data_IF_759192661486
#
_entry.id   IF_759192661486
#
_cell.length_a   1.000
_cell.length_b   1.000
_cell.length_c   1.000
_cell.angle_alpha   90.00
_cell.angle_beta   90.00
_cell.angle_gamma   90.00
#
_symmetry.space_group_name_H-M   'P 1'
#
loop_
_entity.id
_entity.type
_entity.pdbx_description
1 polymer ?
#
# COMPACT_ATOMS: atom_id res chain seq x y z
N UNK A 1 14.42 63.18 12.20
CA UNK A 1 15.35 62.03 11.47
C UNK A 1 14.13 60.93 11.95
N UNK A 2 13.70 60.41 11.08
CA UNK A 2 12.59 59.23 10.90
C UNK A 2 13.76 57.91 10.96
N UNK A 3 13.68 56.90 12.04
CA UNK A 3 14.66 56.18 12.19
C UNK A 3 14.73 54.66 10.70
N UNK A 4 15.31 54.54 10.04
CA UNK A 4 15.15 53.69 8.74
C UNK A 4 14.58 52.42 9.01
N UNK A 5 12.96 52.25 8.51
CA UNK A 5 12.28 51.23 8.91
C UNK A 5 13.22 49.44 8.14
N UNK A 6 13.01 48.93 8.73
CA UNK A 6 13.89 47.86 8.54
C UNK A 6 13.35 46.39 7.80
N UNK A 7 13.52 46.76 6.17
CA UNK A 7 12.78 46.18 4.69
C UNK A 7 13.23 44.82 5.06
N UNK A 8 14.56 43.98 6.18
CA UNK A 8 15.02 42.75 5.61
C UNK A 8 14.41 41.91 5.99
N UNK A 9 13.06 42.09 7.46
CA UNK A 9 12.42 40.92 7.60
C UNK A 9 11.48 40.22 6.72
N UNK A 10 10.88 41.70 6.28
CA UNK A 10 9.65 40.83 5.30
C UNK A 10 10.28 40.37 3.98
N UNK A 11 11.52 40.58 3.70
CA UNK A 11 12.61 39.34 2.57
C UNK A 11 12.47 38.01 2.66
N UNK A 12 12.88 37.45 4.12
CA UNK A 12 12.52 36.39 4.60
C UNK A 12 11.79 35.75 5.23
N UNK A 13 10.61 36.48 5.64
CA UNK A 13 9.04 35.87 5.92
C UNK A 13 8.75 35.13 4.28
N UNK A 14 8.47 36.26 3.68
CA UNK A 14 7.89 36.04 1.81
C UNK A 14 8.57 34.67 1.38
N UNK A 15 10.00 34.64 1.94
CA UNK A 15 11.25 33.17 0.84
C UNK A 15 10.87 32.05 1.44
N UNK A 16 10.66 32.31 3.19
CA UNK A 16 10.33 31.12 3.95
C UNK A 16 8.80 30.68 3.01
N UNK A 17 7.62 31.57 3.13
CA UNK A 17 6.40 30.82 3.08
C UNK A 17 6.37 30.55 1.63
N UNK A 18 6.83 30.68 0.43
CA UNK A 18 7.15 30.34 -0.88
C UNK A 18 7.67 28.85 -0.91
N UNK A 19 9.01 28.98 -0.23
CA UNK A 19 9.43 27.48 -0.08
C UNK A 19 8.74 26.05 0.50
N UNK A 20 7.93 26.85 1.74
CA UNK A 20 6.89 25.86 2.55
C UNK A 20 5.83 25.65 1.42
N UNK A 21 5.44 26.42 0.39
CA UNK A 21 4.58 26.62 -0.36
C UNK A 21 4.79 25.21 -1.48
N UNK A 22 6.03 25.60 -2.13
CA UNK A 22 6.68 24.76 -3.57
C UNK A 22 7.13 23.14 -2.06
N UNK A 23 7.59 23.40 -1.42
CA UNK A 23 7.89 21.82 -0.44
C UNK A 23 6.57 21.39 -0.45
N UNK A 24 5.12 21.68 -0.24
CA UNK A 24 3.86 21.29 0.19
C UNK A 24 3.43 20.73 -1.00
N UNK A 25 2.98 21.78 -2.47
CA UNK A 25 3.20 20.99 -3.92
C UNK A 25 4.01 19.31 -3.82
N UNK A 26 5.01 19.68 -3.68
CA UNK A 26 6.28 18.41 -3.91
C UNK A 26 5.88 17.29 -3.44
N UNK A 27 5.76 18.00 -1.95
CA UNK A 27 5.43 16.26 -1.17
C UNK A 27 3.62 16.00 -1.61
N UNK A 28 2.85 16.70 -1.73
CA UNK A 28 1.47 16.54 -2.56
C UNK A 28 1.46 15.36 -3.79
N UNK A 29 2.62 15.81 -4.59
CA UNK A 29 2.44 15.33 -6.22
C UNK A 29 3.45 14.09 -5.35
N UNK A 30 4.46 13.90 -5.02
CA UNK A 30 4.95 12.72 -4.79
C UNK A 30 4.71 11.41 -3.66
N UNK A 31 3.78 12.16 -2.94
CA UNK A 31 2.81 11.93 -2.40
C UNK A 31 1.45 11.44 -2.85
N UNK A 32 1.16 11.25 -3.57
CA UNK A 32 -0.23 11.41 -4.61
C UNK A 32 -0.91 9.68 -5.24
N UNK A 33 0.36 8.86 -4.95
CA UNK A 33 0.00 7.58 -5.33
C UNK A 33 -0.08 6.75 -4.12
N UNK A 34 0.58 7.31 -3.33
CA UNK A 34 1.13 6.82 -1.90
C UNK A 34 -0.57 6.63 -1.10
N UNK A 35 -0.63 8.21 -0.64
CA UNK A 35 -2.16 9.24 -0.31
C UNK A 35 -3.26 8.21 -0.95
N UNK A 36 -3.42 7.12 -1.80
CA UNK A 36 -4.88 6.38 -2.04
C UNK A 36 -4.34 5.13 -1.25
N UNK A 37 -2.95 4.04 -1.61
CA UNK A 37 -3.05 3.45 -0.75
C UNK A 37 -3.01 3.56 0.51
N UNK A 38 -2.62 3.99 1.20
CA UNK A 38 -2.68 4.70 2.33
C UNK A 38 -3.82 4.63 2.89
N UNK A 39 -5.16 5.75 2.19
CA UNK A 39 -6.52 6.06 2.77
C UNK A 39 -7.13 4.88 3.02
N UNK A 40 -6.88 3.65 1.82
CA UNK A 40 -7.55 2.66 1.16
C UNK A 40 -6.87 1.14 2.78
N UNK A 41 -5.36 1.24 2.54
CA UNK A 41 -5.08 -0.09 3.52
C UNK A 41 -4.79 0.28 4.53
N UNK A 42 -4.49 1.15 5.34
CA UNK A 42 -4.40 1.90 6.62
C UNK A 42 -5.59 2.59 7.18
N UNK A 43 -6.29 3.57 6.60
CA UNK A 43 -7.20 4.65 7.50
C UNK A 43 -8.26 4.42 7.59
N UNK A 44 -8.61 3.75 6.52
CA UNK A 44 -10.03 3.14 6.65
C UNK A 44 -10.04 1.58 7.57
N UNK A 45 -9.04 0.99 7.52
CA UNK A 45 -9.30 -0.37 8.62
C UNK A 45 -8.96 0.33 9.95
N UNK A 46 -8.25 1.45 10.31
CA UNK A 46 -8.03 2.16 11.49
C UNK A 46 -9.64 3.12 12.09
N UNK A 47 -9.90 3.36 10.75
CA UNK A 47 -11.15 3.94 11.49
C UNK A 47 -12.43 3.13 11.68
N UNK A 48 -12.52 1.68 11.32
CA UNK A 48 -13.41 0.96 11.15
C UNK A 48 -13.18 0.42 12.59
N UNK A 49 -11.79 0.37 12.96
CA UNK A 49 -11.67 -0.33 14.21
C UNK A 49 -11.73 0.70 15.35
N UNK A 50 -11.81 2.16 15.24
CA UNK A 50 -12.40 3.49 15.70
C UNK A 50 -13.77 2.93 16.24
N UNK A 51 -14.46 2.91 15.41
CA UNK A 51 -15.81 2.63 15.42
C UNK A 51 -16.54 1.70 16.02
N UNK A 52 -15.71 0.07 16.01
CA UNK A 52 -15.73 -0.56 17.07
C UNK A 52 -15.15 0.09 18.30
N UNK A 53 -15.25 0.92 18.76
CA UNK A 53 -15.12 1.52 20.14
C UNK A 53 -16.10 0.71 21.62
N UNK A 54 -16.19 -0.55 21.85
CA UNK A 54 -16.71 -0.83 22.99
C UNK A 54 -17.01 -2.42 22.74
N UNK A 55 -17.06 -2.56 21.39
CA UNK A 55 -17.24 -4.25 21.30
C UNK A 55 -15.56 -5.12 21.16
N UNK A 56 -15.45 -5.50 21.95
CA UNK A 56 -14.02 -6.12 22.27
C UNK A 56 -13.90 -6.83 21.28
N UNK A 57 -14.79 -8.07 20.41
CA UNK A 57 -14.66 -9.39 19.72
C UNK A 57 -14.55 -8.51 18.27
N UNK A 58 -15.15 -7.76 17.97
CA UNK A 58 -15.43 -6.89 16.66
C UNK A 58 -13.90 -6.52 16.78
N UNK A 59 -14.11 -5.28 17.74
CA UNK A 59 -12.26 -4.81 17.61
C UNK A 59 -10.91 -6.11 17.50
N UNK A 60 -10.59 -6.93 18.08
CA UNK A 60 -10.30 -7.60 18.15
C UNK A 60 -9.82 -7.99 16.49
N UNK A 61 -11.46 -8.64 15.82
CA UNK A 61 -11.29 -9.50 14.43
C UNK A 61 -10.77 -8.27 13.50
N UNK A 62 -11.17 -7.06 13.10
CA UNK A 62 -10.60 -6.09 12.59
C UNK A 62 -9.35 -5.69 12.87
N UNK A 63 -8.62 -5.58 13.87
CA UNK A 63 -7.73 -5.45 13.91
C UNK A 63 -6.40 -6.64 13.99
N UNK A 64 -6.82 -8.10 13.91
CA UNK A 64 -6.49 -9.25 13.41
C UNK A 64 -6.41 -9.28 11.72
N UNK A 65 -7.11 -8.62 10.87
CA UNK A 65 -7.28 -8.68 9.70
C UNK A 65 -6.80 -7.80 9.06
N UNK A 66 -6.56 -6.48 9.70
CA UNK A 66 -5.50 -5.41 9.52
C UNK A 66 -4.03 -5.36 9.57
N UNK A 67 -3.61 -6.08 10.26
CA UNK A 67 -2.24 -6.71 10.63
C UNK A 67 -2.24 -7.59 9.69
N UNK A 68 -2.94 -8.36 9.01
CA UNK A 68 -2.87 -9.52 7.88
C UNK A 68 -2.72 -8.79 6.46
N UNK A 69 -3.50 -7.90 6.34
CA UNK A 69 -3.82 -7.03 5.59
C UNK A 69 -2.20 -5.79 5.00
N UNK A 70 -1.60 -5.79 6.51
CA UNK A 70 -0.48 -4.93 6.14
C UNK A 70 1.11 -5.72 6.07
N UNK A 71 1.06 -6.78 6.58
CA UNK A 71 2.00 -7.40 6.43
C UNK A 71 2.06 -8.12 4.64
N UNK A 72 0.68 -8.38 4.20
CA UNK A 72 0.04 -8.67 2.89
C UNK A 72 0.84 -7.18 2.19
N UNK A 73 0.28 -5.83 2.41
CA UNK A 73 0.57 -5.21 1.83
C UNK A 73 2.57 -5.33 1.70
N UNK A 74 3.21 -4.81 2.57
CA UNK A 74 4.40 -5.49 2.70
C UNK A 74 5.12 -6.42 1.96
N UNK A 75 4.30 -7.41 1.84
CA UNK A 75 4.92 -8.11 0.71
C UNK A 75 4.14 -8.34 -0.88
N UNK A 76 3.16 -7.19 -0.73
CA UNK A 76 2.91 -7.43 -2.10
C UNK A 76 3.86 -6.25 -3.08
N UNK A 77 4.16 -5.07 -2.51
CA UNK A 77 5.17 -4.58 -2.80
C UNK A 77 6.20 -5.69 -3.19
N UNK A 78 6.58 -6.87 -2.73
CA UNK A 78 7.63 -7.96 -3.00
C UNK A 78 7.34 -9.14 -4.14
N UNK A 79 6.51 -8.82 -4.33
CA UNK A 79 6.45 -10.39 -5.69
C UNK A 79 6.85 -10.09 -6.74
N UNK A 80 6.85 -8.71 -6.85
CA UNK A 80 6.82 -8.20 -8.71
C UNK A 80 8.54 -8.61 -9.05
N UNK A 81 9.43 -8.89 -8.08
CA UNK A 81 10.70 -9.26 -8.45
C UNK A 81 10.88 -10.85 -8.39
N UNK A 82 10.48 -11.41 -7.38
CA UNK A 82 10.66 -12.99 -7.23
C UNK A 82 10.44 -13.83 -8.35
N UNK A 83 9.46 -13.58 -9.18
CA UNK A 83 9.21 -14.19 -10.60
C UNK A 83 10.47 -15.00 -11.35
N UNK A 84 11.23 -14.21 -11.10
CA UNK A 84 12.86 -14.57 -11.53
C UNK A 84 13.56 -15.81 -10.64
N UNK A 85 13.54 -15.72 -9.90
CA UNK A 85 14.47 -16.54 -8.88
C UNK A 85 13.82 -17.21 -8.24
N UNK A 86 13.47 -18.70 -9.00
CA UNK A 86 13.27 -19.97 -7.96
C UNK A 86 12.33 -20.30 -7.35
N UNK A 87 10.94 -20.80 -7.27
CA UNK A 87 9.92 -21.49 -7.10
C UNK A 87 10.86 -22.53 -6.50
N UNK A 88 11.42 -23.12 -5.16
CA UNK A 88 11.14 -24.06 -4.46
C UNK A 88 12.28 -24.13 -3.21
N UNK A 89 11.50 -24.18 -2.00
CA UNK A 89 12.65 -24.72 -0.65
C UNK A 89 12.72 -23.36 -0.22
N UNK A 90 12.03 -22.50 0.43
CA UNK A 90 12.61 -21.74 2.15
C UNK A 90 11.07 -21.57 2.51
N UNK A 91 10.92 -21.77 3.76
CA UNK A 91 10.03 -22.00 4.68
C UNK A 91 9.12 -20.59 5.36
N UNK A 92 8.43 -20.86 5.51
CA UNK A 92 7.08 -19.87 6.27
C UNK A 92 7.90 -18.47 7.10
N UNK A 93 9.03 -18.46 7.16
CA UNK A 93 9.81 -17.56 8.32
C UNK A 93 10.69 -16.97 7.25
N UNK A 94 10.42 -16.03 6.31
CA UNK A 94 10.78 -14.28 7.18
C UNK A 94 9.93 -13.37 6.13
N UNK A 95 9.71 -12.39 6.32
CA UNK A 95 8.61 -11.61 5.76
C UNK A 95 9.97 -10.20 5.59
N UNK A 96 11.01 -10.24 6.46
CA UNK A 96 12.06 -9.20 6.76
C UNK A 96 12.76 -9.27 5.53
N UNK A 97 13.11 -11.38 5.15
CA UNK A 97 14.19 -11.56 4.17
C UNK A 97 13.87 -10.95 3.25
N UNK A 98 12.86 -10.96 2.55
CA UNK A 98 12.44 -10.55 1.00
C UNK A 98 12.49 -8.92 1.07
N UNK A 99 12.41 -7.92 1.70
CA UNK A 99 12.90 -6.43 2.00
C UNK A 99 14.33 -6.48 1.90
N UNK A 100 14.93 -7.05 2.61
CA UNK A 100 16.18 -7.40 2.97
C UNK A 100 16.98 -7.45 1.15
N UNK A 101 16.38 -8.73 0.82
CA UNK A 101 16.92 -9.35 -0.37
C UNK A 101 16.63 -8.14 -1.32
N UNK A 102 15.30 -7.24 -1.77
CA UNK A 102 15.43 -6.53 -2.52
C UNK A 102 16.24 -5.04 -2.85
N UNK A 103 16.18 -4.66 -1.25
CA UNK A 103 17.32 -3.70 -1.04
C UNK A 103 18.32 -3.81 -1.06
N UNK A 104 18.83 -5.52 -0.91
CA UNK A 104 20.57 -6.08 -1.30
C UNK A 104 20.26 -6.34 -2.92
N UNK A 105 19.61 -6.42 -3.54
CA UNK A 105 19.69 -6.71 -4.82
C UNK A 105 19.96 -5.14 -5.66
N UNK A 106 19.60 -4.11 -5.09
CA UNK A 106 19.42 -2.81 -5.49
C UNK A 106 20.45 -2.40 -5.16
N UNK A 107 21.40 -2.66 -4.00
CA UNK A 107 22.55 -2.08 -3.38
C UNK A 107 23.44 -3.12 -4.31
N UNK A 108 23.38 -4.31 -4.87
CA UNK A 108 24.09 -5.18 -5.65
C UNK A 108 23.95 -4.99 -6.90
N UNK A 109 23.36 -4.19 -7.64
CA UNK A 109 23.10 -3.85 -8.98
C UNK A 109 24.24 -2.82 -8.76
N UNK A 110 23.66 -1.18 -7.72
CA UNK A 110 24.79 0.13 -7.43
C UNK A 110 26.07 -0.42 -7.40
N UNK A 111 26.67 -1.40 -6.64
CA UNK A 111 27.91 -2.02 -6.84
C UNK A 111 28.37 -2.27 -8.00
N UNK A 112 27.63 -3.23 -8.82
CA UNK A 112 28.07 -3.76 -9.72
C UNK A 112 28.21 -2.64 -10.77
N UNK A 113 27.47 -1.56 -10.72
CA UNK A 113 27.88 -0.59 -11.83
C UNK A 113 28.82 0.01 -11.21
N UNK A 114 28.92 0.58 -10.21
CA UNK A 114 30.52 1.57 -9.81
C UNK A 114 31.39 0.96 -10.38
N UNK A 115 31.82 -0.04 -11.03
CA UNK A 115 32.32 -1.14 -11.90
C UNK A 115 32.82 -0.49 -12.72
N UNK A 116 31.71 0.02 -13.42
CA UNK A 116 31.74 1.04 -14.70
C UNK A 116 31.77 1.92 -14.41
N UNK A 117 32.45 2.92 -13.54
CA UNK A 117 32.41 3.89 -13.47
C UNK A 117 33.77 4.20 -13.81
N UNK A 118 35.10 3.36 -14.05
CA UNK A 118 36.69 3.29 -14.09
C UNK A 118 36.79 3.82 -15.81
N UNK A 119 35.94 4.52 -16.45
CA UNK A 119 35.82 5.67 -17.52
C UNK A 119 36.62 6.49 -17.26
N UNK A 120 38.04 7.43 -17.67
CA UNK A 120 38.86 8.58 -17.31
C UNK A 120 37.85 9.73 -17.17
N UNK A 121 36.65 9.80 -17.91
CA UNK A 121 35.84 10.72 -17.58
C UNK A 121 34.37 9.88 -16.75
N UNK A 122 34.20 9.76 -15.87
CA UNK A 122 32.37 9.25 -15.74
C UNK A 122 31.51 10.70 -15.53
N UNK A 123 30.11 11.36 -16.07
CA UNK A 123 29.65 11.91 -15.93
C UNK A 123 29.06 11.98 -14.30
N UNK A 124 29.20 12.93 -13.40
CA UNK A 124 28.78 13.18 -11.92
C UNK A 124 28.04 12.90 -11.58
N UNK A 125 26.95 13.30 -12.60
CA UNK A 125 25.34 13.34 -12.01
C UNK A 125 25.09 12.01 -11.96
N UNK A 126 25.75 10.69 -12.86
CA UNK A 126 25.13 8.93 -12.83
C UNK A 126 26.06 8.67 -11.07
N UNK A 127 27.13 9.20 -10.76
CA UNK A 127 27.55 8.72 -9.81
C UNK A 127 26.29 9.08 -8.19
N UNK A 128 26.47 10.64 -8.38
CA UNK A 128 25.29 10.92 -7.49
C UNK A 128 24.30 10.41 -7.64
N UNK A 129 23.61 9.98 -8.78
CA UNK A 129 22.00 9.36 -8.81
C UNK A 129 22.27 7.43 -8.55
N UNK A 130 23.58 7.31 -8.21
CA UNK A 130 23.79 5.97 -7.76
C UNK A 130 24.09 5.74 -6.43
N UNK A 131 24.68 6.98 -5.76
CA UNK A 131 24.78 6.91 -4.41
C UNK A 131 23.60 7.25 -3.81
N UNK A 132 22.52 8.15 -4.05
CA UNK A 132 20.99 8.52 -3.80
C UNK A 132 20.57 7.04 -3.86
N UNK A 133 20.66 6.79 -4.74
CA UNK A 133 20.00 5.07 -5.17
C UNK A 133 19.90 4.23 -3.66
N UNK A 134 21.35 4.02 -3.54
CA UNK A 134 22.40 3.23 -2.52
C UNK A 134 21.89 3.69 -1.17
N UNK A 135 21.89 5.79 -0.53
CA UNK A 135 20.73 5.63 0.13
C UNK A 135 19.61 5.64 0.68
N UNK A 136 18.88 5.68 -0.12
CA UNK A 136 17.39 5.60 -0.33
C UNK A 136 17.32 3.83 0.14
N UNK A 137 17.76 3.45 -0.49
CA UNK A 137 17.47 1.64 -0.21
C UNK A 137 18.13 1.29 1.18
N UNK A 138 18.99 2.04 2.00
CA UNK A 138 19.94 1.77 3.05
C UNK A 138 18.44 2.29 4.45
N UNK A 139 18.15 3.41 3.77
CA UNK A 139 17.00 4.00 4.70
C UNK A 139 15.67 3.32 4.41
N UNK A 140 15.26 2.81 3.23
CA UNK A 140 13.96 1.84 3.13
C UNK A 140 14.27 0.11 4.15
N UNK A 141 15.52 0.09 4.24
CA UNK A 141 15.60 -1.57 5.15
C UNK A 141 15.19 -0.92 6.78
N UNK A 142 16.27 0.24 6.94
CA UNK A 142 16.32 0.35 8.23
C UNK A 142 14.47 0.82 8.61
N UNK A 143 13.99 1.98 7.92
CA UNK A 143 13.10 2.15 8.48
C UNK A 143 11.75 1.07 8.49
N UNK A 144 11.84 -0.21 7.43
CA UNK A 144 11.10 -1.18 7.10
C UNK A 144 11.17 -2.37 8.66
N UNK A 145 12.39 -2.19 9.10
CA UNK A 145 12.77 -3.11 10.74
C UNK A 145 12.12 -2.13 11.12
N UNK A 146 12.20 -0.92 11.81
CA UNK A 146 11.09 -0.05 12.72
C UNK A 146 10.06 -0.05 12.96
N UNK A 147 9.57 0.00 11.54
CA UNK A 147 8.41 -0.89 11.55
C UNK A 147 7.47 -1.78 11.62
N UNK A 148 8.30 -3.02 11.09
CA UNK A 148 8.22 -4.59 11.67
C UNK A 148 8.40 -4.64 13.07
N UNK A 149 9.39 -4.07 14.05
CA UNK A 149 8.97 -3.88 15.63
C UNK A 149 7.99 -3.25 15.93
N UNK A 150 7.24 -2.28 15.42
CA UNK A 150 6.21 -1.56 15.89
C UNK A 150 5.01 -2.83 15.59
N UNK A 151 4.85 -3.18 14.56
CA UNK A 151 4.09 -4.52 14.39
C UNK A 151 4.53 -5.64 14.90
N UNK A 152 5.31 -5.88 15.36
CA UNK A 152 5.69 -7.27 16.19
C UNK A 152 5.51 -7.15 17.49
N UNK A 153 5.64 -6.15 18.34
CA UNK A 153 4.77 -5.36 19.40
C UNK A 153 3.20 -5.77 19.20
N UNK A 154 2.65 -6.28 18.63
CA UNK A 154 1.29 -6.20 18.32
C UNK A 154 1.20 -8.19 18.33
N UNK A 155 -0.27 -8.47 19.43
CA UNK A 155 0.03 -10.00 19.98
C UNK A 155 -0.15 -10.59 18.45
N UNK A 156 0.20 -12.07 18.47
CA UNK A 156 0.75 -12.83 17.23
C UNK A 156 -0.92 -13.09 16.80
N UNK A 157 -1.24 -13.63 15.57
CA UNK A 157 -2.59 -13.87 15.39
C UNK A 157 -3.09 -15.02 15.96
N UNK A 158 -2.32 -15.74 16.54
CA UNK A 158 -2.42 -17.27 17.27
C UNK A 158 -3.10 -16.70 18.64
N UNK A 159 -2.22 -15.33 18.99
CA UNK A 159 -2.56 -15.07 20.72
C UNK A 159 -3.69 -14.27 20.56
N UNK A 160 -4.33 -13.53 19.61
CA UNK A 160 -5.31 -12.63 19.15
C UNK A 160 -6.70 -13.71 19.70
N UNK A 161 -6.78 -14.36 20.57
CA UNK A 161 -8.23 -15.39 21.30
C UNK A 161 -9.06 -14.51 22.08
N UNK A 162 -10.52 -15.05 21.92
CA UNK A 162 -11.51 -14.05 23.05
C UNK A 162 -10.99 -13.76 23.89
N UNK A 163 -10.01 -14.43 24.71
CA UNK A 163 -9.32 -14.45 26.04
C UNK A 163 -8.21 -13.65 26.33
N UNK A 164 -7.65 -12.64 25.40
CA UNK A 164 -6.78 -11.11 25.62
C UNK A 164 -7.20 -10.93 27.13
N UNK A 165 -6.23 -10.34 27.52
CA UNK A 165 -6.23 -9.80 28.58
C UNK A 165 -6.61 -8.27 28.34
N UNK A 166 -7.69 -7.50 29.04
CA UNK A 166 -8.32 -6.42 28.82
C UNK A 166 -6.98 -5.18 29.17
N UNK A 167 -5.99 -5.28 29.87
CA UNK A 167 -4.28 -4.79 30.03
C UNK A 167 -3.70 -4.63 28.14
N UNK A 168 -3.87 -5.88 27.35
CA UNK A 168 -2.97 -5.87 25.99
C UNK A 168 -4.42 -5.40 25.26
N UNK A 169 -5.30 -5.29 25.36
CA UNK A 169 -6.16 -4.92 24.31
C UNK A 169 -5.94 -3.07 24.82
N UNK A 170 -5.71 -2.74 26.01
CA UNK A 170 -5.77 -1.43 26.42
C UNK A 170 -3.78 -0.69 25.74
N UNK A 171 -3.38 -1.53 25.94
CA UNK A 171 -2.31 -1.59 25.20
C UNK A 171 -1.87 -1.28 23.65
N UNK A 172 -2.89 -2.14 23.17
CA UNK A 172 -3.04 -2.56 21.48
C UNK A 172 -4.19 -1.11 21.15
N UNK A 173 -4.86 -0.59 21.70
CA UNK A 173 -5.33 0.41 21.36
C UNK A 173 -4.66 1.59 21.92
N UNK A 174 -3.70 1.90 22.75
CA UNK A 174 -2.82 2.79 22.92
C UNK A 174 -2.27 3.03 21.99
N UNK A 175 -1.12 1.89 21.20
CA UNK A 175 -0.65 2.34 20.32
C UNK A 175 -1.63 2.32 18.84
N UNK A 176 -2.81 1.70 18.59
CA UNK A 176 -3.13 1.92 17.53
C UNK A 176 -4.21 3.30 17.24
N UNK A 177 -4.82 3.64 18.85
CA UNK A 177 -5.22 5.07 18.90
C UNK A 177 -4.34 6.20 19.72
N UNK A 178 -3.36 6.09 19.59
CA UNK A 178 -2.44 6.79 20.33
C UNK A 178 -2.62 8.22 19.30
N UNK A 179 -3.54 8.03 17.95
CA UNK A 179 -3.42 8.32 16.71
C UNK A 179 -5.01 9.15 17.05
N UNK A 180 -4.78 10.70 17.75
CA UNK A 180 -6.18 12.08 17.65
C UNK A 180 -6.84 11.99 16.65
N UNK A 181 -8.09 12.10 16.97
CA UNK A 181 -9.67 12.07 15.89
C UNK A 181 -9.38 13.35 15.42
N UNK A 182 -8.54 14.55 15.47
CA UNK A 182 -8.79 15.31 14.12
C UNK A 182 -7.34 15.09 13.33
N UNK A 183 -7.51 15.79 12.48
CA UNK A 183 -6.27 15.00 11.17
C UNK A 183 -5.63 16.44 11.20
N UNK A 184 -4.58 16.91 12.31
CA UNK A 184 -3.66 17.78 12.09
C UNK A 184 -2.43 16.83 11.55
N UNK A 185 -1.32 17.86 11.67
CA UNK A 185 0.19 17.90 11.07
C UNK A 185 0.92 16.24 11.65
N UNK A 186 0.11 15.85 12.62
CA UNK A 186 0.81 14.67 12.99
C UNK A 186 -0.16 13.35 12.70
N UNK A 187 -1.11 13.53 11.77
CA UNK A 187 -1.29 12.39 11.08
C UNK A 187 -0.86 12.18 10.03
N UNK A 188 -0.23 13.60 9.05
CA UNK A 188 1.03 13.31 7.55
C UNK A 188 2.30 13.30 8.33
N UNK A 189 2.63 13.02 9.33
CA UNK A 189 3.52 12.49 9.60
C UNK A 189 3.32 11.09 10.09
N UNK A 190 2.46 10.39 10.68
CA UNK A 190 2.03 9.15 10.74
C UNK A 190 2.02 8.83 8.88
N UNK A 191 1.33 9.36 8.38
CA UNK A 191 1.12 9.15 7.02
C UNK A 191 2.29 8.26 6.49
N UNK A 192 3.17 9.37 6.38
CA UNK A 192 4.91 9.56 6.13
C UNK A 192 5.69 8.66 6.55
N UNK A 193 5.51 7.88 7.80
CA UNK A 193 6.78 7.15 8.75
C UNK A 193 5.76 5.62 7.72
N UNK A 194 4.15 5.40 7.73
CA UNK A 194 4.25 4.02 7.36
C UNK A 194 3.96 3.76 5.68
N UNK A 195 4.36 4.78 5.23
CA UNK A 195 4.62 4.80 4.02
C UNK A 195 5.63 4.77 3.50
N UNK A 196 6.73 5.48 4.19
CA UNK A 196 7.81 5.75 4.04
C UNK A 196 9.12 4.79 3.36
N UNK A 197 8.93 3.56 4.02
CA UNK A 197 9.98 2.41 3.31
C UNK A 197 9.50 1.82 1.90
N UNK A 198 7.68 2.06 1.62
CA UNK A 198 7.57 1.63 0.53
C UNK A 198 7.92 2.76 -0.60
N UNK A 199 8.04 4.21 -0.36
CA UNK A 199 8.58 5.41 -0.52
C UNK A 199 9.74 4.97 -1.25
N UNK A 200 10.44 4.91 -0.53
CA UNK A 200 11.98 5.09 -0.58
C UNK A 200 12.35 4.22 -1.20
N UNK A 201 11.59 2.61 -1.41
CA UNK A 201 12.03 2.10 -2.45
C UNK A 201 12.25 2.15 -4.01
N UNK A 202 10.71 2.56 -3.72
CA UNK A 202 10.72 3.07 -5.30
C UNK A 202 11.36 3.97 -6.10
N UNK A 203 11.82 5.35 -5.19
CA UNK A 203 12.81 6.25 -4.92
C UNK A 203 13.97 5.40 -5.72
N UNK A 204 14.80 4.56 -4.52
CA UNK A 204 15.80 3.82 -5.04
C UNK A 204 16.03 3.17 -6.58
N UNK A 205 14.92 2.67 -6.86
CA UNK A 205 14.85 2.22 -8.13
C UNK A 205 14.89 3.22 -8.89
N UNK A 206 13.75 4.48 -9.05
CA UNK A 206 13.70 5.41 -10.10
C UNK A 206 14.84 6.27 -10.18
N UNK A 207 15.55 6.17 -9.07
CA UNK A 207 17.11 6.82 -9.68
C UNK A 207 18.00 5.89 -9.65
N UNK A 208 18.20 4.72 -9.40
CA UNK A 208 18.52 3.83 -9.80
C UNK A 208 18.44 3.83 -11.76
N UNK A 209 17.38 3.64 -12.12
CA UNK A 209 17.33 3.74 -13.33
C UNK A 209 17.47 4.87 -13.99
N UNK A 210 17.36 6.42 -13.22
CA UNK A 210 17.97 7.70 -14.00
C UNK A 210 18.85 7.41 -14.17
N UNK A 211 20.19 7.10 -13.50
CA UNK A 211 21.49 6.74 -13.49
C UNK A 211 22.08 6.23 -14.33
N UNK A 212 21.79 4.84 -14.59
CA UNK A 212 22.03 3.77 -15.20
C UNK A 212 21.66 4.23 -16.98
N UNK A 213 20.51 5.44 -17.25
CA UNK A 213 20.02 5.65 -18.53
C UNK A 213 20.84 6.96 -18.76
N UNK A 214 21.20 8.13 -17.76
CA UNK A 214 22.58 8.66 -18.01
C UNK A 214 23.43 8.31 -18.62
N UNK A 215 23.94 7.27 -17.91
CA UNK A 215 25.21 6.56 -18.06
C UNK A 215 25.12 6.04 -19.34
N UNK A 216 23.75 5.56 -19.87
CA UNK A 216 23.82 4.85 -21.38
C UNK A 216 23.71 5.97 -22.34
N UNK A 217 23.57 6.92 -22.08
CA UNK A 217 23.30 8.34 -22.81
C UNK A 217 24.78 9.01 -22.49
N UNK A 218 26.21 8.84 -22.22
CA UNK A 218 26.71 9.34 -22.06
C UNK A 218 27.80 9.68 -23.47
N UNK A 219 27.37 8.36 -24.34
CA UNK A 219 27.93 8.68 -26.08
C UNK A 219 27.18 10.18 -26.95
N UNK A 220 25.97 10.28 -26.19
CA UNK A 220 25.22 11.81 -26.78
C UNK A 220 25.61 12.90 -26.53
N UNK A 221 25.91 12.50 -25.26
CA UNK A 221 26.28 13.97 -24.25
C UNK A 221 27.31 14.25 -24.50
N UNK A 222 28.58 13.42 -24.79
CA UNK A 222 29.74 13.69 -25.33
C UNK A 222 30.62 14.13 -26.80
N UNK A 223 29.22 13.84 -27.62
CA UNK A 223 28.99 13.79 -29.00
C UNK A 223 30.45 13.18 -29.62
N UNK A 224 30.56 11.51 -29.31
CA UNK A 224 31.59 10.80 -29.57
C UNK A 224 31.02 10.33 -30.79
N UNK A 225 32.14 9.94 -31.61
CA UNK A 225 31.44 9.13 -33.08
C UNK A 225 31.00 8.03 -32.74
N UNK A 226 30.08 8.10 -34.15
CA UNK A 226 28.96 6.93 -34.71
C UNK A 226 29.36 5.61 -34.07
N UNK A 227 29.34 4.57 -33.29
CA UNK A 227 29.36 3.24 -33.39
C UNK A 227 28.71 2.20 -32.21
N UNK A 228 28.89 1.37 -31.87
CA UNK A 228 28.32 0.25 -31.37
C UNK A 228 27.95 1.03 -29.84
N UNK A 229 28.15 1.68 -29.01
CA UNK A 229 27.76 2.15 -27.70
C UNK A 229 26.40 3.41 -28.39
N UNK A 230 26.46 3.94 -29.49
CA UNK A 230 25.07 4.75 -29.91
C UNK A 230 24.08 3.79 -29.95
N UNK A 231 24.23 2.68 -30.75
CA UNK A 231 23.51 1.54 -31.47
C UNK A 231 22.81 1.29 -30.15
N UNK A 232 23.53 0.18 -29.08
CA UNK A 232 22.79 0.12 -27.77
C UNK A 232 22.10 1.20 -26.87
N UNK A 233 22.57 2.55 -26.90
CA UNK A 233 21.70 3.34 -26.08
C UNK A 233 20.51 3.50 -26.86
N UNK A 234 20.34 3.64 -28.26
CA UNK A 234 18.84 3.59 -28.88
C UNK A 234 18.19 2.80 -28.53
N UNK A 235 18.57 1.89 -28.71
CA UNK A 235 17.69 0.58 -28.01
C UNK A 235 17.39 0.14 -26.64
N UNK A 236 18.29 1.00 -26.17
CA UNK A 236 17.72 1.05 -24.59
C UNK A 236 16.73 1.92 -24.02
N UNK A 237 16.74 2.99 -24.91
CA UNK A 237 16.16 4.18 -24.70
C UNK A 237 14.48 3.75 -25.32
N UNK A 238 14.74 3.25 -26.71
CA UNK A 238 13.30 2.61 -27.00
C UNK A 238 12.47 1.89 -26.36
N UNK A 239 13.43 1.02 -25.60
CA UNK A 239 12.90 -0.24 -24.78
C UNK A 239 12.13 0.72 -23.47
N UNK A 240 13.31 1.13 -23.34
CA UNK A 240 13.04 2.09 -21.86
C UNK A 240 11.84 2.82 -21.99
N UNK A 241 11.24 3.26 -22.76
CA UNK A 241 10.63 4.40 -23.14
C UNK A 241 9.05 3.62 -23.63
N UNK A 242 9.43 2.30 -24.38
CA UNK A 242 7.61 1.53 -23.98
C UNK A 242 7.47 0.84 -23.17
N UNK A 243 8.40 0.26 -21.98
CA UNK A 243 8.26 0.07 -20.60
C UNK A 243 7.48 1.37 -19.94
N UNK A 244 7.83 2.62 -20.21
CA UNK A 244 7.65 3.89 -19.34
C UNK A 244 5.68 4.03 -19.65
N UNK A 245 5.89 4.08 -21.28
CA UNK A 245 4.64 4.23 -21.83
C UNK A 245 3.48 3.07 -21.01
N UNK A 246 3.90 1.98 -21.27
CA UNK A 246 3.00 0.99 -20.60
C UNK A 246 2.71 0.65 -18.79
N UNK A 247 3.66 1.38 -18.23
CA UNK A 247 3.60 1.55 -17.19
C UNK A 247 3.08 2.47 -16.86
N UNK A 248 2.91 3.91 -17.18
CA UNK A 248 2.11 5.02 -17.62
C UNK A 248 0.55 4.43 -17.57
N UNK A 249 0.53 4.08 -19.11
CA UNK A 249 -1.35 3.12 -19.08
C UNK A 249 -1.56 2.31 -18.17
N UNK A 250 -0.70 1.78 -17.76
CA UNK A 250 -1.66 0.56 -16.17
C UNK A 250 -1.45 1.71 -15.40
N UNK A 251 -1.00 2.78 -15.17
CA UNK A 251 -0.97 3.44 -13.77
C UNK A 251 -2.31 4.40 -13.85
N UNK A 252 -2.28 4.84 -15.17
CA UNK A 252 -3.94 5.67 -15.93
C UNK A 252 -5.21 4.57 -15.51
N UNK A 253 -4.95 3.09 -16.16
CA UNK A 253 -6.19 2.09 -16.42
C UNK A 253 -6.10 1.94 -14.66
N UNK A 254 -5.35 1.82 -13.67
CA UNK A 254 -5.94 1.30 -11.91
C UNK A 254 -6.26 2.49 -11.76
N UNK A 255 -5.78 4.06 -11.85
CA UNK A 255 -7.00 5.10 -11.28
C UNK A 255 -8.31 5.51 -11.82
N UNK A 256 -8.11 5.03 -13.27
CA UNK A 256 -9.56 4.99 -13.74
C UNK A 256 -10.72 3.95 -13.15
N UNK A 257 -10.23 3.07 -13.30
CA UNK A 257 -10.98 1.94 -12.91
C UNK A 257 -11.44 1.66 -11.30
N UNK A 258 -10.38 2.50 -10.69
CA UNK A 258 -11.20 2.46 -9.13
C UNK A 258 -11.55 4.13 -9.15
N UNK A 259 -11.78 5.00 -9.96
CA UNK A 259 -12.78 6.14 -10.01
C UNK A 259 -13.96 5.53 -10.53
N UNK A 260 -13.72 4.95 -11.13
CA UNK A 260 -15.45 4.58 -11.64
C UNK A 260 -15.94 3.15 -10.74
N UNK A 261 -15.16 2.51 -9.72
CA UNK A 261 -15.36 1.79 -8.26
C UNK A 261 -16.20 3.17 -7.47
N UNK A 262 -15.45 4.04 -7.02
CA UNK A 262 -15.96 4.69 -5.99
C UNK A 262 -17.46 5.18 -5.97
N UNK A 263 -17.20 5.99 -7.76
CA UNK A 263 -18.83 6.82 -8.46
C UNK A 263 -19.84 5.47 -8.34
N UNK A 264 -19.43 4.72 -8.61
CA UNK A 264 -20.81 3.32 -8.23
C UNK A 264 -21.01 2.97 -7.11
N UNK A 265 -20.25 2.91 -5.66
CA UNK A 265 -20.28 2.45 -4.90
C UNK A 265 -21.37 4.17 -4.03
N UNK A 266 -21.21 5.09 -4.52
CA UNK A 266 -21.70 6.67 -3.82
C UNK A 266 -23.00 6.36 -4.75
N UNK A 267 -23.76 6.56 -6.09
CA UNK A 267 -24.61 5.96 -7.09
C UNK A 267 -25.17 5.24 -6.30
N UNK A 268 -25.17 4.07 -5.73
CA UNK A 268 -25.51 2.63 -5.05
C UNK A 268 -25.62 3.33 -3.55
N UNK A 269 -25.25 4.08 -2.73
CA UNK A 269 -25.69 4.41 -1.58
C UNK A 269 -26.75 5.56 -1.18
N UNK A 270 -26.30 6.52 -2.58
CA UNK A 270 -27.83 7.35 -3.11
C UNK A 270 -28.98 7.12 -3.34
N UNK A 271 -29.27 5.77 -4.36
CA UNK A 271 -30.10 5.27 -4.65
C UNK A 271 -30.89 4.57 -3.09
N UNK A 272 -30.21 3.49 -2.54
CA UNK A 272 -30.23 3.14 -1.36
C UNK A 272 -31.41 4.11 -0.35
N UNK A 273 -30.57 5.00 -0.10
CA UNK A 273 -31.12 6.75 0.93
C UNK A 273 -32.04 6.91 -0.20
N UNK A 274 -32.69 6.77 -1.27
CA UNK A 274 -33.71 7.00 -2.20
C UNK A 274 -34.83 6.71 -2.31
N UNK A 275 -34.42 4.76 -1.88
CA UNK A 275 -35.66 3.77 -1.81
C UNK A 275 -36.05 3.61 -0.25
N UNK A 276 -35.26 4.25 0.49
CA UNK A 276 -35.60 4.18 2.26
C UNK A 276 -36.46 5.35 2.41
N UNK A 277 -36.18 6.76 1.78
CA UNK A 277 -37.31 7.71 2.14
C UNK A 277 -38.93 7.51 1.19
N UNK A 278 -38.22 7.09 0.31
CA UNK A 278 -39.92 6.29 -0.50
C UNK A 278 -40.15 5.54 0.37
N UNK A 279 -39.73 4.64 0.62
CA UNK A 279 -40.45 3.71 1.31
C UNK A 279 -41.40 3.84 2.98
N UNK A 280 -40.30 5.51 3.61
CA UNK A 280 -40.65 6.00 4.54
C UNK A 280 -42.15 6.92 4.61
N UNK A 281 -42.38 7.52 3.17
CA UNK A 281 -43.46 8.42 3.17
C UNK A 281 -44.54 7.52 2.61
N UNK A 282 -44.64 6.08 2.00
CA UNK A 282 -45.72 5.10 2.07
C UNK A 282 -46.27 4.72 3.57
N UNK A 283 -46.32 4.95 4.44
CA UNK A 283 -46.98 4.35 5.37
C UNK A 283 -47.85 5.35 6.15
N UNK A 284 -49.47 4.73 6.17
CA UNK A 284 -50.67 5.38 5.83
C UNK A 284 -50.78 5.94 7.12
N UNK A 285 -51.62 7.10 7.19
CA UNK A 285 -52.73 7.50 8.10
C UNK A 285 -54.75 6.51 7.78
N UNK A 286 -54.50 4.79 7.33
CA UNK A 286 -55.26 4.02 7.69
C UNK A 286 -55.09 3.40 8.37
N UNK A 287 -55.31 3.45 9.75
CA UNK A 287 -55.45 2.89 10.93
C UNK A 287 -57.39 2.89 11.04
N UNK A 288 -58.03 2.38 10.07
CA UNK A 288 -59.22 2.03 10.08
C UNK A 288 -59.65 0.67 10.68
N UNK A 289 -59.51 -0.15 11.41
CA UNK A 289 -60.31 -0.85 12.20
C UNK A 289 -61.24 -2.02 11.35
N UNK A 290 -59.78 -3.11 11.31
CA UNK A 290 -60.56 -4.75 10.97
C UNK A 290 -59.95 -5.71 12.44
N UNK A 291 -60.90 -6.58 12.34
CA UNK A 291 -61.12 -7.23 13.76
C UNK A 291 -60.27 -8.64 13.45
N UNK A 292 -59.69 -9.11 14.60
CA UNK A 292 -59.03 -10.43 15.07
C UNK A 292 -60.16 -11.14 14.34
N UNK A 293 -58.66 -12.59 14.25
CA UNK A 293 -58.98 -13.27 13.28
C UNK A 293 -57.92 -14.62 13.15
N UNK A 294 -57.39 -15.21 14.10
CA UNK A 294 -56.63 -16.27 13.94
C UNK A 294 -54.84 -17.11 13.58
N UNK A 295 -54.57 -17.35 14.46
CA UNK A 295 -53.32 -17.55 14.57
C UNK A 295 -53.07 -18.74 13.45
N UNK A 296 -51.50 -18.79 12.64
CA UNK A 296 -50.81 -19.90 12.47
C UNK A 296 -49.39 -19.19 12.29
N UNK A 297 -48.36 -20.06 12.51
CA UNK A 297 -46.73 -19.50 12.87
C UNK A 297 -46.46 -19.67 11.19
N UNK A 298 -46.45 -18.82 10.76
CA UNK A 298 -45.36 -18.67 9.22
C UNK A 298 -44.02 -18.15 10.14
N UNK A 299 -42.74 -19.37 9.94
CA UNK A 299 -41.05 -18.76 10.17
C UNK A 299 -41.23 -17.31 8.50
N UNK A 300 -40.87 -15.92 9.45
CA UNK A 300 -40.74 -14.84 9.36
C UNK A 300 -39.47 -14.96 9.01
N UNK A 301 -38.50 -15.48 7.64
CA UNK A 301 -37.16 -15.34 6.75
C UNK A 301 -36.83 -14.06 6.61
N UNK A 302 -35.75 -13.59 7.50
CA UNK A 302 -35.45 -12.03 7.30
C UNK A 302 -34.92 -11.86 5.73
N UNK A 303 -35.10 -10.82 5.16
CA UNK A 303 -35.22 -10.84 3.60
C UNK A 303 -33.51 -10.45 3.32
N UNK A 304 -32.65 -10.33 4.36
CA UNK A 304 -31.28 -9.84 4.37
C UNK A 304 -30.50 -11.39 4.47
N UNK A 305 -30.94 -11.91 4.76
CA UNK A 305 -30.52 -13.58 4.96
C UNK A 305 -30.38 -14.06 3.55
N UNK A 306 -31.44 -13.94 3.27
CA UNK A 306 -32.01 -14.43 1.56
C UNK A 306 -31.23 -13.81 0.32
N UNK A 307 -30.61 -12.58 0.91
CA UNK A 307 -29.75 -11.75 -0.60
C UNK A 307 -28.62 -12.44 -0.12
N UNK A 308 -27.75 -12.57 1.13
CA UNK A 308 -26.56 -13.24 1.54
C UNK A 308 -26.08 -14.45 1.10
N UNK A 309 -27.13 -15.14 0.97
CA UNK A 309 -27.21 -16.67 0.54
C UNK A 309 -26.68 -16.95 -0.89
N UNK A 310 -27.16 -15.71 -1.94
CA UNK A 310 -27.52 -16.40 -3.50
C UNK A 310 -25.65 -16.20 -4.15
N UNK A 311 -24.94 -15.32 -2.84
CA UNK A 311 -23.84 -14.81 -3.45
C UNK A 311 -22.86 -16.33 -3.60
N UNK A 312 -22.91 -17.08 -2.62
CA UNK A 312 -22.14 -18.44 -2.90
C UNK A 312 -22.18 -19.38 -3.39
N UNK A 313 -23.07 -19.70 -4.23
CA UNK A 313 -23.58 -20.76 -5.26
C UNK A 313 -23.82 -21.08 -6.49
N UNK A 314 -22.57 -20.53 -7.26
CA UNK A 314 -22.15 -20.39 -8.45
C UNK A 314 -20.90 -21.15 -8.25
N UNK A 315 -20.12 -21.85 -8.15
CA UNK A 315 -18.99 -22.77 -8.34
C UNK A 315 -19.34 -24.68 -8.44
N UNK A 316 -19.63 -24.80 -9.81
CA UNK A 316 -19.63 -26.03 -10.04
C UNK A 316 -18.41 -26.91 -10.20
N UNK A 317 -19.01 -28.22 -10.15
CA UNK A 317 -17.83 -29.58 -11.07
C UNK A 317 -17.43 -30.50 -9.38
N UNK A 318 -18.33 -31.54 -9.77
CA UNK A 318 -17.62 -32.62 -9.75
C UNK A 318 -17.88 -34.06 -8.80
N UNK A 319 -18.25 -34.85 -8.94
CA UNK A 319 -18.39 -36.06 -8.09
C UNK A 319 -17.53 -36.88 -8.94
N UNK A 320 -15.86 -37.51 -8.28
CA UNK A 320 -15.16 -38.54 -8.87
C UNK A 320 -14.80 -39.30 -7.02
N UNK A 321 -15.80 -40.40 -6.94
CA UNK A 321 -15.45 -41.37 -6.28
C UNK A 321 -14.40 -42.02 -6.82
N UNK A 322 -13.42 -42.02 -5.45
CA UNK A 322 -11.95 -42.88 -5.73
C UNK A 322 -11.55 -42.87 -4.30
N UNK A 323 -12.02 -44.31 -3.71
CA UNK A 323 -11.05 -45.27 -2.71
C UNK A 323 -10.19 -44.95 -1.94
N UNK A 324 -9.61 -44.73 -0.68
CA UNK A 324 -8.75 -45.22 -0.11
C UNK A 324 -8.25 -46.41 -0.94
N UNK A 325 -6.76 -46.70 -0.62
CA UNK A 325 -5.92 -47.24 0.48
C UNK A 325 -4.45 -46.53 1.01
N UNK A 326 -3.99 -47.08 2.09
CA UNK A 326 -2.98 -47.59 2.92
C UNK A 326 -1.49 -46.92 3.15
N UNK A 327 -1.13 -47.35 4.41
CA UNK A 327 0.15 -47.05 4.50
C UNK A 327 1.23 -47.08 3.51
N UNK A 328 2.30 -46.21 3.54
CA UNK A 328 3.95 -47.00 3.58
C UNK A 328 4.52 -45.66 4.73
N UNK A 329 5.33 -46.17 5.68
CA UNK A 329 6.47 -45.65 5.99
C UNK A 329 7.62 -46.26 5.18
N UNK A 330 8.64 -44.85 4.74
CA UNK A 330 9.75 -45.21 4.81
C UNK A 330 10.82 -44.27 5.58
N UNK A 331 11.42 -44.60 6.19
CA UNK A 331 12.64 -43.90 6.42
C UNK A 331 13.70 -43.76 5.35
N UNK A 332 14.19 -43.04 5.18
CA UNK A 332 15.98 -43.01 4.68
C UNK A 332 16.92 -42.11 4.98
N UNK A 333 17.45 -42.96 6.24
CA UNK A 333 19.00 -42.30 6.28
C UNK A 333 20.49 -42.29 4.97
N UNK A 334 21.00 -41.34 4.69
CA UNK A 334 21.82 -41.45 4.53
C UNK A 334 22.56 -40.13 4.57
#
# INVERSE_FOLDING_TARGET
MQPPVCTCLDEVEHKTKWLFFVLRIALSIFTAPYRRTFKLYTWRPLMEIRRADGDRKTMISLVRDWKVDKYAELQSVQVAVSDFTAASIFRPLDYLTLICVRASFCTGATFATISWSKQPNPLWVTDALWFFSLICSIWAVITSIQTKSILDDLPDRDQLNLSLSEMEVKRMRRVILRYKKTPGLRHYIMLFVWQFPSMTMSYAWCTFLSGLTVYVCTPFTRNLEWGNRHKIAIVYLTVGSVGLVTYIFSSVFVYVGEKEFERSVESTRASTMQSESAIGLATPDAQSKVKSGQQGPSSTEDPVQSARARGLKDGDVGGESRRAPGKSKRQLLI
#
